data_IF_988092383091
#
_entry.id   IF_988092383091
#
_cell.length_a   1.000
_cell.length_b   1.000
_cell.length_c   1.000
_cell.angle_alpha   90.00
_cell.angle_beta   90.00
_cell.angle_gamma   90.00
#
_symmetry.space_group_name_H-M   'P 1'
#
loop_
_entity.id
_entity.type
_entity.pdbx_description
1 polymer ?
#
# COMPACT_ATOMS: atom_id res chain seq x y z
N UNK A 1 -21.70 -6.06 -52.49
CA UNK A 1 -21.38 -4.98 -51.80
C UNK A 1 -22.08 -5.79 -50.88
N UNK A 2 -21.66 -6.62 -50.10
CA UNK A 2 -20.05 -6.65 -49.11
C UNK A 2 -19.72 -5.75 -47.74
N UNK A 3 -19.95 -6.25 -46.74
CA UNK A 3 -19.63 -6.18 -45.64
C UNK A 3 -20.37 -6.78 -44.20
N UNK A 4 -20.50 -8.35 -44.18
CA UNK A 4 -20.83 -9.07 -43.55
C UNK A 4 -19.58 -9.84 -43.07
N UNK A 5 -18.87 -9.39 -42.25
CA UNK A 5 -17.60 -10.54 -41.51
C UNK A 5 -17.17 -9.19 -40.43
N UNK A 6 -16.92 -10.23 -39.16
CA UNK A 6 -15.41 -9.47 -38.30
C UNK A 6 -15.97 -8.96 -37.01
N UNK A 7 -17.02 -9.08 -36.48
CA UNK A 7 -16.93 -9.17 -34.71
C UNK A 7 -15.79 -9.62 -34.33
N UNK A 8 -14.72 -9.53 -34.10
CA UNK A 8 -13.53 -10.28 -33.60
C UNK A 8 -14.22 -10.68 -32.21
N UNK A 9 -13.70 -11.86 -32.05
CA UNK A 9 -13.89 -12.93 -30.97
C UNK A 9 -12.74 -11.71 -29.68
N UNK A 10 -13.43 -11.31 -28.82
CA UNK A 10 -12.84 -10.62 -27.71
C UNK A 10 -12.15 -11.38 -26.54
N UNK A 11 -10.90 -11.49 -26.66
CA UNK A 11 -10.15 -12.45 -26.03
C UNK A 11 -9.84 -12.55 -24.37
N UNK A 12 -10.94 -13.30 -23.64
CA UNK A 12 -11.07 -13.44 -22.73
C UNK A 12 -9.61 -14.51 -22.23
N UNK A 13 -8.55 -14.41 -22.51
CA UNK A 13 -7.18 -14.32 -21.48
C UNK A 13 -6.34 -14.12 -20.42
N UNK A 14 -7.14 -13.07 -20.30
CA UNK A 14 -6.82 -11.45 -19.46
C UNK A 14 -6.07 -11.95 -18.16
N UNK A 15 -7.02 -13.34 -17.52
CA UNK A 15 -6.47 -13.20 -16.11
C UNK A 15 -6.58 -14.65 -15.99
N UNK A 16 -5.75 -15.25 -16.02
CA UNK A 16 -5.59 -16.78 -16.02
C UNK A 16 -4.17 -16.77 -14.70
N UNK A 17 -4.50 -16.46 -13.44
CA UNK A 17 -3.48 -15.85 -12.69
C UNK A 17 -2.73 -18.05 -12.51
N UNK A 18 -0.99 -17.90 -12.76
CA UNK A 18 -0.69 -19.28 -12.37
C UNK A 18 -0.49 -19.24 -10.86
N UNK A 19 -1.26 -21.14 -10.93
CA UNK A 19 -1.37 -21.20 -9.22
C UNK A 19 -0.27 -21.23 -8.53
N UNK A 20 1.24 -21.42 -9.45
CA UNK A 20 2.57 -20.85 -8.47
C UNK A 20 2.75 -19.55 -8.00
N UNK A 21 1.97 -18.84 -8.80
CA UNK A 21 2.28 -17.43 -8.00
C UNK A 21 1.27 -16.93 -7.20
N UNK A 22 0.51 -17.71 -6.58
CA UNK A 22 -0.30 -17.90 -5.38
C UNK A 22 0.65 -18.47 -4.36
N UNK A 23 1.20 -19.66 -4.38
CA UNK A 23 1.67 -20.51 -4.00
C UNK A 23 3.61 -19.82 -3.85
N UNK A 24 3.97 -19.20 -4.60
CA UNK A 24 4.90 -18.81 -4.23
C UNK A 24 4.88 -17.14 -3.43
N UNK A 25 3.25 -16.76 -3.64
CA UNK A 25 2.69 -15.44 -2.20
C UNK A 25 3.01 -15.85 -1.18
N UNK A 26 2.24 -16.75 -0.95
CA UNK A 26 1.96 -17.62 0.53
C UNK A 26 2.88 -17.89 0.99
N UNK A 27 4.23 -18.13 0.45
CA UNK A 27 5.49 -18.73 0.55
C UNK A 27 6.18 -17.47 1.67
N UNK A 28 6.09 -16.72 0.37
CA UNK A 28 6.98 -15.28 1.00
C UNK A 28 6.16 -14.95 2.00
N UNK A 29 4.88 -14.57 2.40
CA UNK A 29 4.41 -14.24 3.28
C UNK A 29 4.80 -15.16 4.74
N UNK A 30 4.27 -16.70 4.72
CA UNK A 30 4.80 -17.35 6.10
C UNK A 30 6.05 -17.28 6.31
N UNK A 31 7.57 -17.48 5.45
CA UNK A 31 8.31 -16.89 5.29
C UNK A 31 9.18 -15.42 6.20
N UNK A 32 8.03 -14.61 5.64
CA UNK A 32 8.30 -13.72 6.58
C UNK A 32 7.98 -12.92 7.67
N UNK A 33 6.50 -13.94 8.26
CA UNK A 33 6.30 -14.17 9.57
C UNK A 33 7.06 -14.49 10.95
N UNK A 34 7.78 -15.10 10.03
CA UNK A 34 9.20 -15.92 11.15
C UNK A 34 10.39 -14.80 11.13
N UNK A 35 10.84 -13.64 10.71
CA UNK A 35 11.26 -13.07 11.13
C UNK A 35 11.61 -12.57 12.37
N UNK A 36 12.24 -12.66 13.46
CA UNK A 36 12.37 -12.18 14.70
C UNK A 36 12.28 -11.27 15.27
N UNK A 37 12.19 -9.65 14.22
CA UNK A 37 12.20 -8.38 14.30
C UNK A 37 11.38 -7.33 13.65
N UNK A 38 9.78 -8.19 13.84
CA UNK A 38 9.23 -6.97 12.91
C UNK A 38 8.11 -6.03 14.03
N UNK A 39 8.42 -4.79 13.45
CA UNK A 39 7.60 -3.49 14.36
C UNK A 39 6.68 -3.02 13.36
N UNK A 40 5.61 -2.83 14.13
CA UNK A 40 4.48 -1.95 13.71
C UNK A 40 3.95 -1.01 14.28
N UNK A 41 4.37 0.11 13.78
CA UNK A 41 4.11 1.82 14.47
C UNK A 41 2.50 2.18 14.26
N UNK A 42 2.12 2.66 14.90
CA UNK A 42 0.84 4.17 14.88
C UNK A 42 0.82 4.71 15.84
N UNK A 43 0.67 6.34 14.77
CA UNK A 43 0.89 7.15 15.29
C UNK A 43 -0.62 8.38 14.71
N UNK A 44 -1.15 9.07 16.09
CA UNK A 44 -2.40 9.62 15.35
C UNK A 44 -1.93 11.43 16.43
N UNK A 45 -2.44 12.62 16.04
CA UNK A 45 -2.49 13.54 16.21
C UNK A 45 -3.58 14.30 15.98
N UNK A 46 -3.69 15.81 16.57
CA UNK A 46 -4.77 16.02 15.97
C UNK A 46 -4.29 17.86 15.42
N UNK A 47 -4.26 18.55 14.78
CA UNK A 47 -4.24 19.66 14.38
C UNK A 47 -4.89 20.62 14.08
N UNK A 48 -4.53 22.13 14.32
CA UNK A 48 -5.77 23.06 13.86
C UNK A 48 -4.95 24.06 13.21
N UNK A 49 -5.04 25.02 12.33
CA UNK A 49 -4.94 26.35 11.64
C UNK A 49 -4.24 27.13 12.20
N UNK A 50 -3.79 28.04 12.02
CA UNK A 50 -2.91 28.71 12.68
C UNK A 50 -3.70 30.03 13.51
N UNK A 51 -5.15 30.06 13.11
CA UNK A 51 -6.54 31.01 13.10
C UNK A 51 -7.00 30.65 14.42
N UNK A 52 -7.21 28.73 14.46
CA UNK A 52 -7.80 28.11 15.22
C UNK A 52 -9.11 27.77 15.04
N UNK A 53 -9.44 28.43 13.68
CA UNK A 53 -10.80 28.08 12.75
C UNK A 53 -11.33 26.85 12.10
N UNK A 54 -10.34 25.88 12.29
CA UNK A 54 -10.06 24.92 11.37
C UNK A 54 -9.78 23.79 12.36
N UNK A 55 -9.67 22.36 12.56
CA UNK A 55 -9.60 21.38 12.89
C UNK A 55 -9.23 20.20 12.11
N UNK A 56 -8.18 19.40 12.07
CA UNK A 56 -8.39 18.00 11.35
C UNK A 56 -7.22 17.03 12.03
N UNK A 57 -7.55 16.03 12.08
CA UNK A 57 -6.89 14.70 12.43
C UNK A 57 -5.82 14.22 11.34
N UNK A 58 -4.72 13.63 11.95
CA UNK A 58 -3.54 12.92 11.16
C UNK A 58 -3.07 11.65 12.08
N UNK A 59 -2.85 10.92 11.01
CA UNK A 59 -2.35 9.38 11.62
C UNK A 59 -1.62 9.01 10.80
N UNK A 60 -0.58 8.24 11.03
CA UNK A 60 0.18 7.21 10.43
C UNK A 60 0.48 5.58 10.92
N UNK A 61 0.17 4.57 9.83
CA UNK A 61 0.58 3.19 10.30
C UNK A 61 2.25 3.10 9.36
N UNK A 62 2.97 2.28 10.24
CA UNK A 62 4.19 2.14 9.90
C UNK A 62 4.42 0.13 9.75
N UNK A 63 4.70 -0.18 9.31
CA UNK A 63 5.61 -1.87 9.15
C UNK A 63 7.11 -1.77 8.70
N UNK A 64 7.63 -2.22 9.86
CA UNK A 64 9.24 -2.64 9.39
C UNK A 64 9.35 -3.66 9.78
N UNK A 65 10.01 -4.25 8.73
CA UNK A 65 10.55 -5.72 8.67
C UNK A 65 12.40 -5.62 8.75
N UNK A 66 12.77 -5.83 9.67
CA UNK A 66 14.49 -6.07 9.73
C UNK A 66 15.22 -7.60 8.48
N UNK A 67 15.78 -7.40 8.37
CA UNK A 67 16.00 -8.02 6.91
C UNK A 67 17.78 -8.39 7.16
N UNK A 68 18.56 -7.49 7.95
CA UNK A 68 19.96 -8.38 8.43
C UNK A 68 20.39 -7.12 9.51
N UNK A 69 21.29 -7.49 10.32
CA UNK A 69 21.55 -6.66 11.67
C UNK A 69 21.83 -5.15 11.66
N UNK A 70 21.72 -4.68 10.81
CA UNK A 70 21.91 -3.25 10.22
C UNK A 70 21.31 -2.96 9.26
N UNK A 71 20.29 -3.66 8.36
CA UNK A 71 19.63 -3.33 6.79
C UNK A 71 17.99 -4.19 7.60
N UNK A 72 16.97 -2.78 7.01
CA UNK A 72 15.79 -3.11 7.34
C UNK A 72 14.77 -2.29 5.98
N UNK A 73 13.71 -2.86 5.77
CA UNK A 73 12.67 -2.36 5.12
C UNK A 73 11.56 -1.63 5.40
N UNK A 74 10.68 -0.60 5.34
CA UNK A 74 9.77 0.00 5.95
C UNK A 74 8.79 0.37 5.13
N UNK A 75 7.42 0.03 5.31
CA UNK A 75 6.32 0.24 4.10
C UNK A 75 5.49 1.46 5.10
N UNK A 76 5.06 2.68 4.91
CA UNK A 76 4.04 3.34 5.74
C UNK A 76 2.69 4.25 4.91
N UNK A 77 1.63 3.95 5.80
CA UNK A 77 0.62 4.73 5.17
C UNK A 77 0.11 5.77 6.11
N UNK A 78 0.25 7.06 5.53
CA UNK A 78 0.01 8.23 5.87
C UNK A 78 -1.15 9.03 5.55
N UNK A 79 -1.92 9.90 6.76
CA UNK A 79 -2.80 10.93 6.41
C UNK A 79 -2.35 11.84 7.45
N UNK A 80 -2.06 13.04 6.18
CA UNK A 80 -2.27 13.97 7.09
C UNK A 80 -3.30 15.15 7.85
N UNK A 81 -4.45 14.51 7.43
CA UNK A 81 -5.76 15.34 7.71
C UNK A 81 -6.00 16.04 6.63
N UNK A 82 -7.52 16.90 6.72
CA UNK A 82 -7.79 16.82 5.86
C UNK A 82 -7.75 18.87 6.04
N UNK A 83 -7.12 19.90 5.77
CA UNK A 83 -7.64 21.13 5.71
C UNK A 83 -7.82 21.60 4.23
N UNK A 84 -8.53 22.39 4.07
CA UNK A 84 -8.94 23.35 2.44
C UNK A 84 -7.77 23.76 2.47
N UNK A 85 -7.92 22.81 0.27
CA UNK A 85 -6.97 22.87 -0.23
C UNK A 85 -5.13 22.14 -0.45
N UNK A 86 -5.48 21.13 1.16
CA UNK A 86 -4.15 20.65 1.08
C UNK A 86 -4.98 18.38 1.79
N UNK A 87 -4.51 17.63 0.79
CA UNK A 87 -4.64 16.34 0.93
C UNK A 87 -3.67 15.70 1.10
N UNK A 88 -2.79 15.14 1.68
CA UNK A 88 -1.56 13.96 2.06
C UNK A 88 -1.81 13.25 2.35
N UNK A 89 -2.41 12.17 1.65
CA UNK A 89 -2.54 10.81 2.15
C UNK A 89 -1.50 10.24 1.04
N UNK A 90 -0.92 8.69 1.57
CA UNK A 90 -0.28 7.95 0.93
C UNK A 90 0.37 6.74 1.66
N UNK A 91 1.45 6.31 0.28
CA UNK A 91 2.42 5.24 0.65
C UNK A 91 3.49 5.62 0.98
N UNK A 92 4.23 5.55 1.99
CA UNK A 92 5.67 5.78 1.68
C UNK A 92 6.39 4.37 1.83
N UNK A 93 7.64 4.41 1.27
CA UNK A 93 8.31 3.13 1.33
C UNK A 93 9.97 3.36 1.73
N UNK A 94 11.06 2.82 2.15
CA UNK A 94 11.78 3.19 2.45
C UNK A 94 12.81 1.24 2.35
N UNK A 95 14.00 1.41 2.01
CA UNK A 95 14.88 -0.40 2.14
C UNK A 95 16.39 0.22 2.49
#
# INVERSE_FOLDING_TARGET
>A
MTAARHISSMNRRFLRSSPWCVVLLLVLLGVGLRLPAQELSFVGGVMNTANFAESSYTWQVDYRQNLYRNFAASIAYINEGHVPGHHRDGTAWQA
#
